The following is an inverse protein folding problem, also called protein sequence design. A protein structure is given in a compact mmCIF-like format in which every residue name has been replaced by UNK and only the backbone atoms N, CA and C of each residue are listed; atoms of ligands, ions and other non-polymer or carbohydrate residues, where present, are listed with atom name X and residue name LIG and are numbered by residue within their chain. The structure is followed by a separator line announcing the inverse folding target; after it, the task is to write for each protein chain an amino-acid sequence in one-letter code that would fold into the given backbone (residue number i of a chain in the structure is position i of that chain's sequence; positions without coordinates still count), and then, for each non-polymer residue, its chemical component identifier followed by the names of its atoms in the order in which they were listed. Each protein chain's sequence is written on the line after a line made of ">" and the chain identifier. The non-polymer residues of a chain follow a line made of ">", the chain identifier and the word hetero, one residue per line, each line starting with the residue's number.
data_IF_455396062751
#
_entry.id   IF_455396062751
#
_cell.length_a   1.000
_cell.length_b   1.000
_cell.length_c   1.000
_cell.angle_alpha   90.00
_cell.angle_beta   90.00
_cell.angle_gamma   90.00
#
_symmetry.space_group_name_H-M   'P 1'
#
loop_
_entity.id
_entity.type
_entity.pdbx_description
1 polymer ?
#
# COMPACT_ATOMS: atom_id res chain seq x y z
N UNK A 1 27.73 -11.70 22.85
CA UNK A 1 27.83 -11.04 23.08
C UNK A 1 26.94 -10.24 21.51
N UNK A 2 25.50 -10.35 22.17
CA UNK A 2 24.54 -10.28 21.03
C UNK A 2 22.61 -9.67 22.12
N UNK A 3 23.09 -9.25 23.47
CA UNK A 3 21.97 -8.67 23.90
C UNK A 3 21.53 -7.58 24.66
N UNK A 4 21.86 -6.64 23.06
CA UNK A 4 22.11 -5.20 23.93
C UNK A 4 21.34 -3.82 22.51
N UNK A 5 21.17 -4.83 21.59
CA UNK A 5 20.87 -4.11 19.95
C UNK A 5 19.12 -3.65 20.06
N UNK A 6 18.52 -4.57 20.44
CA UNK A 6 16.96 -3.82 20.56
C UNK A 6 16.35 -3.39 21.36
N UNK A 7 16.83 -3.12 22.37
CA UNK A 7 16.19 -2.27 23.66
C UNK A 7 16.18 -1.03 23.86
N UNK A 8 17.55 -0.37 23.65
CA UNK A 8 18.01 0.88 23.80
C UNK A 8 17.03 1.61 22.55
N UNK A 9 16.97 0.82 21.17
CA UNK A 9 16.60 1.80 20.50
C UNK A 9 14.89 1.84 20.87
N UNK A 10 13.96 0.68 20.96
CA UNK A 10 12.58 0.94 21.54
C UNK A 10 12.43 1.85 22.42
N UNK A 11 13.23 2.16 23.33
CA UNK A 11 13.00 3.23 24.51
C UNK A 11 12.62 4.32 23.70
N UNK A 12 13.88 4.87 23.31
CA UNK A 12 14.20 6.07 22.53
C UNK A 12 12.80 6.34 21.62
N UNK A 13 12.88 5.31 20.63
CA UNK A 13 11.38 5.48 19.86
C UNK A 13 10.16 5.82 20.78
N UNK A 14 10.16 5.15 22.07
CA UNK A 14 9.12 5.43 22.82
C UNK A 14 8.69 7.27 22.69
N UNK A 15 10.61 7.46 23.35
CA UNK A 15 10.39 8.85 24.05
C UNK A 15 10.28 9.51 22.78
N UNK A 16 10.63 9.34 21.81
CA UNK A 16 10.34 10.05 20.53
C UNK A 16 9.00 9.89 19.83
N UNK A 17 8.01 9.01 19.95
CA UNK A 17 6.98 9.09 19.86
C UNK A 17 5.77 9.62 21.22
N UNK A 18 6.30 10.09 22.24
CA UNK A 18 5.39 10.47 23.76
C UNK A 18 6.23 12.01 23.33
N UNK A 19 7.09 12.55 22.36
CA UNK A 19 7.18 14.47 22.59
C UNK A 19 6.85 14.39 20.80
N UNK A 20 6.65 13.30 19.63
CA UNK A 20 5.88 14.35 18.86
C UNK A 20 4.70 13.74 18.30
N UNK A 21 4.09 12.56 19.20
CA UNK A 21 2.38 12.18 19.03
C UNK A 21 2.92 11.11 18.11
N UNK A 22 2.05 9.96 17.95
CA UNK A 22 1.86 8.99 17.00
C UNK A 22 0.95 9.55 15.63
N UNK A 23 0.52 10.36 15.94
CA UNK A 23 -0.07 11.51 14.82
C UNK A 23 1.06 11.67 13.88
N UNK A 24 2.36 12.32 14.10
CA UNK A 24 3.03 13.11 13.39
C UNK A 24 3.34 12.32 12.32
N UNK A 25 4.00 10.88 12.95
CA UNK A 25 4.87 9.60 12.09
C UNK A 25 4.39 9.72 10.52
N UNK A 26 3.15 9.43 10.97
CA UNK A 26 2.16 9.30 9.07
C UNK A 26 2.09 10.34 8.49
N UNK A 27 2.12 11.52 8.84
CA UNK A 27 2.01 12.75 8.19
C UNK A 27 3.86 13.41 7.61
N UNK A 28 4.75 12.67 8.43
CA UNK A 28 5.87 12.90 8.06
C UNK A 28 6.45 11.91 7.24
N UNK A 29 6.00 10.88 7.48
CA UNK A 29 6.29 9.75 6.29
C UNK A 29 5.74 9.75 5.39
N UNK A 30 4.28 10.47 4.96
CA UNK A 30 3.73 10.47 3.31
C UNK A 30 4.77 11.09 2.90
N UNK A 31 5.28 12.44 3.29
CA UNK A 31 6.00 13.35 2.82
C UNK A 31 7.38 13.09 2.41
N UNK A 32 8.05 11.91 3.03
CA UNK A 32 9.40 11.72 2.89
C UNK A 32 9.17 10.47 1.93
N UNK A 33 7.87 9.69 1.92
CA UNK A 33 7.64 8.55 1.45
C UNK A 33 7.67 9.02 -0.65
N UNK A 34 6.99 10.24 -0.42
CA UNK A 34 6.84 10.91 -1.92
C UNK A 34 8.10 11.15 -2.55
N UNK A 35 8.91 12.27 -1.72
CA UNK A 35 10.44 12.50 -1.72
C UNK A 35 11.14 10.88 -2.48
N UNK A 36 11.30 9.95 -1.68
CA UNK A 36 11.64 8.86 -1.85
C UNK A 36 11.26 8.02 -3.27
N UNK A 37 10.00 8.11 -3.64
CA UNK A 37 9.47 7.80 -4.69
C UNK A 37 10.58 8.50 -5.99
N UNK A 38 9.93 9.42 -6.20
CA UNK A 38 10.39 10.56 -6.38
C UNK A 38 11.79 10.43 -6.92
N UNK A 39 13.02 10.98 -6.33
CA UNK A 39 14.27 10.38 -5.83
C UNK A 39 14.55 8.68 -6.72
N UNK A 40 13.67 7.92 -6.17
CA UNK A 40 14.01 6.60 -6.72
C UNK A 40 13.47 6.37 -8.22
N UNK A 41 12.31 7.15 -8.90
CA UNK A 41 12.06 7.15 -10.23
C UNK A 41 12.39 7.74 -11.09
N UNK A 42 13.58 8.78 -10.61
CA UNK A 42 14.80 9.47 -11.16
C UNK A 42 16.23 8.56 -11.27
N UNK A 43 16.47 8.39 -10.07
CA UNK A 43 17.55 7.24 -10.58
C UNK A 43 17.25 5.97 -10.72
N UNK A 44 16.28 5.28 -11.47
CA UNK A 44 15.83 3.91 -11.96
C UNK A 44 15.59 4.40 -13.86
N UNK A 45 15.61 6.02 -13.86
CA UNK A 45 15.70 6.62 -15.43
C UNK A 45 16.27 6.01 -16.42
N UNK A 46 17.35 5.75 -16.24
CA UNK A 46 18.53 5.74 -17.28
C UNK A 46 17.85 4.60 -18.00
N UNK A 47 17.01 3.17 -17.56
CA UNK A 47 16.47 2.11 -17.87
C UNK A 47 15.41 1.49 -18.55
N UNK A 48 14.30 2.45 -17.93
CA UNK A 48 12.86 1.96 -18.31
C UNK A 48 11.91 2.62 -18.08
N UNK A 49 11.40 3.47 -19.54
CA UNK A 49 10.21 4.46 -19.16
C UNK A 49 8.64 4.21 -19.29
N UNK A 50 8.53 2.45 -19.24
CA UNK A 50 7.15 2.11 -19.61
C UNK A 50 6.56 0.85 -19.00
N UNK A 51 6.81 0.58 -17.65
CA UNK A 51 6.14 -0.38 -17.14
C UNK A 51 6.00 -0.06 -15.40
N UNK A 52 6.20 0.76 -14.84
CA UNK A 52 6.18 0.95 -13.13
C UNK A 52 5.62 2.04 -12.75
N UNK A 53 4.58 2.58 -13.29
CA UNK A 53 3.55 3.11 -13.02
C UNK A 53 2.52 2.32 -11.90
N UNK A 54 2.20 1.03 -11.91
CA UNK A 54 1.03 0.24 -11.26
C UNK A 54 1.66 -0.18 -9.68
N UNK A 55 3.20 -0.43 -9.74
CA UNK A 55 3.91 -1.37 -8.89
C UNK A 55 3.97 0.30 -7.18
N UNK A 56 3.30 1.04 -7.10
CA UNK A 56 3.29 2.01 -6.26
C UNK A 56 2.39 2.73 -5.60
N UNK A 57 0.73 2.49 -5.70
CA UNK A 57 0.11 1.99 -5.05
C UNK A 57 0.18 1.22 -3.33
N UNK A 58 1.45 0.77 -3.11
CA UNK A 58 1.51 -0.59 -2.60
C UNK A 58 1.87 0.20 -0.80
N UNK A 59 1.64 1.50 -0.93
CA UNK A 59 1.80 2.27 0.37
C UNK A 59 0.62 2.71 0.69
N UNK A 60 -0.61 2.02 0.35
CA UNK A 60 -2.13 2.46 1.13
C UNK A 60 -2.26 0.88 1.80
N UNK A 61 -1.08 0.04 1.77
CA UNK A 61 -0.99 -1.39 2.45
C UNK A 61 -0.91 -1.41 3.61
N UNK A 62 -1.75 -0.96 4.31
CA UNK A 62 -1.62 -1.79 5.90
C UNK A 62 -3.12 -1.68 6.19
N UNK A 63 -4.22 -1.44 5.59
CA UNK A 63 -5.32 -0.97 6.03
C UNK A 63 -6.21 -1.36 5.08
N UNK A 64 -5.99 -2.17 3.54
CA UNK A 64 -6.95 -2.46 2.87
C UNK A 64 -6.63 -3.59 1.51
N UNK A 65 -6.25 -4.60 1.70
CA UNK A 65 -6.52 -5.48 1.00
C UNK A 65 -7.71 -6.28 0.71
N UNK A 66 -8.27 -6.04 -0.34
CA UNK A 66 -9.40 -6.93 -1.06
C UNK A 66 -9.06 -6.51 -2.00
N UNK A 67 -9.36 -8.02 -3.03
CA UNK A 67 -8.89 -8.63 -4.28
C UNK A 67 -10.01 -8.19 -5.21
N UNK A 68 -9.82 -7.40 -6.30
CA UNK A 68 -10.71 -7.39 -7.40
C UNK A 68 -11.02 -9.00 -8.36
N UNK A 69 -12.39 -9.52 -8.03
CA UNK A 69 -12.80 -10.49 -8.20
C UNK A 69 -13.33 -10.23 -9.84
N UNK A 70 -13.03 -11.25 -10.87
CA UNK A 70 -13.76 -11.54 -12.38
C UNK A 70 -15.00 -11.85 -12.55
N UNK A 71 -15.97 -11.25 -13.12
CA UNK A 71 -17.22 -11.87 -13.75
C UNK A 71 -16.91 -12.90 -14.49
N UNK A 72 -17.21 -14.31 -14.60
CA UNK A 72 -17.12 -15.35 -15.10
C UNK A 72 -17.86 -15.17 -16.57
N UNK A 73 -18.80 -14.52 -16.63
CA UNK A 73 -20.19 -14.72 -17.66
C UNK A 73 -20.03 -13.33 -18.61
N UNK A 74 -19.05 -12.37 -18.06
CA UNK A 74 -19.09 -10.95 -19.15
C UNK A 74 -17.43 -10.71 -19.21
N UNK A 75 -16.80 -11.11 -18.17
CA UNK A 75 -15.59 -11.16 -18.02
C UNK A 75 -15.10 -9.72 -17.88
N UNK A 76 -16.03 -8.36 -17.53
CA UNK A 76 -15.36 -7.23 -17.00
C UNK A 76 -15.03 -7.67 -15.36
N UNK A 77 -14.47 -5.94 -15.51
CA UNK A 77 -13.39 -6.57 -13.91
C UNK A 77 -14.65 -5.63 -13.42
N UNK A 78 -14.78 -6.12 -11.94
CA UNK A 78 -16.09 -5.80 -10.60
C UNK A 78 -14.88 -5.13 -9.42
N UNK A 79 -15.38 -4.31 -9.59
CA UNK A 79 -14.21 -3.03 -8.58
C UNK A 79 -15.36 -3.45 -6.68
N UNK A 80 -15.76 -4.50 -6.89
CA UNK A 80 -16.02 -4.80 -5.32
C UNK A 80 -16.84 -6.31 -5.42
N UNK A 81 -17.62 -6.60 -3.84
CA UNK A 81 -18.15 -7.75 -3.13
C UNK A 81 -19.71 -7.40 -3.70
N UNK A 82 -20.09 -7.58 -5.28
CA UNK A 82 -22.00 -7.16 -5.43
C UNK A 82 -22.28 -8.80 -5.54
N UNK A 83 -23.07 -8.98 -5.07
CA UNK A 83 -23.99 -10.56 -4.99
C UNK A 83 -24.43 -10.54 -6.72
N UNK A 84 -24.49 -9.27 -7.22
CA UNK A 84 -25.25 -9.65 -8.99
C UNK A 84 -24.07 -8.70 -9.84
N UNK A 85 -23.85 -8.76 -11.31
CA UNK A 85 -23.49 -8.12 -11.72
C UNK A 85 -24.33 -7.19 -12.15
N UNK A 86 -24.07 -6.11 -12.15
CA UNK A 86 -24.67 -4.64 -13.08
C UNK A 86 -24.97 -4.64 -14.20
N UNK A 87 -24.01 -5.57 -14.94
CA UNK A 87 -24.04 -4.87 -16.16
C UNK A 87 -24.69 -6.18 -17.20
N UNK A 88 -25.25 -7.57 -16.68
CA UNK A 88 -25.49 -8.98 -17.09
C UNK A 88 -26.65 -9.49 -16.16
N UNK A 89 -26.73 -9.04 -14.82
CA UNK A 89 -27.95 -9.62 -13.91
C UNK A 89 -27.51 -10.75 -13.74
N UNK A 90 -26.29 -11.66 -13.88
CA UNK A 90 -25.71 -13.08 -13.51
C UNK A 90 -25.42 -12.80 -11.51
N UNK A 91 -25.47 -14.01 -11.00
CA UNK A 91 -24.95 -13.93 -9.91
C UNK A 91 -23.89 -14.49 -10.18
N UNK A 92 -22.98 -13.63 -8.75
CA UNK A 92 -21.91 -14.21 -9.05
C UNK A 92 -20.88 -14.86 -7.27
N UNK A 93 -22.14 -14.81 -6.38
CA UNK A 93 -22.14 -15.67 -5.25
C UNK A 93 -22.18 -17.05 -5.07
N UNK A 94 -22.28 -17.75 -6.75
CA UNK A 94 -22.31 -19.40 -6.99
C UNK A 94 -21.07 -19.98 -7.63
N UNK A 95 -19.82 -19.48 -7.58
CA UNK A 95 -18.53 -19.62 -8.45
C UNK A 95 -17.33 -19.49 -7.47
#
# INVERSE_FOLDING_TARGET
>A
MFGYSWGPILIILVIVLLLFGPKRLPELGESIGKAIKSFKKAHDEPENLAHKQEAESASRGAAAETRKKVCPQCQKELGGEFAFCPHCGHNLKSA
#
